data_IF_829248476707
#
_entry.id   IF_829248476707
#
_cell.length_a   1.000
_cell.length_b   1.000
_cell.length_c   1.000
_cell.angle_alpha   90.00
_cell.angle_beta   90.00
_cell.angle_gamma   90.00
#
_symmetry.space_group_name_H-M   'P 1'
#
loop_
_entity.id
_entity.type
_entity.pdbx_description
1 polymer ?
#
# COMPACT_ATOMS: atom_id res chain seq x y z
N UNK A 1 -15.52 -8.03 0.91
CA UNK A 1 -14.96 -7.67 2.10
C UNK A 1 -14.28 -6.69 1.85
N UNK A 2 -14.05 -5.24 2.07
CA UNK A 2 -13.42 -4.54 1.77
C UNK A 2 -12.05 -4.53 2.76
N UNK A 3 -10.92 -4.41 2.29
CA UNK A 3 -9.55 -4.01 2.80
C UNK A 3 -8.86 -2.88 2.86
N UNK A 4 -9.71 -1.79 2.24
CA UNK A 4 -9.64 -0.30 1.76
C UNK A 4 -10.24 0.59 2.76
N UNK A 5 -10.10 1.07 3.12
CA UNK A 5 -11.14 2.24 4.03
C UNK A 5 -10.32 3.50 3.18
N UNK A 6 -10.86 4.56 2.86
CA UNK A 6 -11.08 6.51 1.59
C UNK A 6 -11.99 7.13 2.83
N UNK A 7 -10.81 7.83 3.25
CA UNK A 7 -11.35 8.84 4.10
C UNK A 7 -10.61 10.39 2.66
N UNK A 8 -11.52 11.57 3.28
CA UNK A 8 -11.21 12.70 2.03
C UNK A 8 -11.52 13.97 3.31
N UNK A 9 -10.53 14.54 3.39
CA UNK A 9 -10.68 15.83 4.27
C UNK A 9 -9.93 16.71 4.16
N UNK A 10 -9.96 18.00 4.10
CA UNK A 10 -9.10 18.84 3.90
C UNK A 10 -8.24 18.91 2.69
N UNK A 11 -9.12 18.90 1.41
CA UNK A 11 -7.97 18.49 0.04
C UNK A 11 -7.22 17.03 0.27
N UNK A 12 -7.08 16.31 1.20
CA UNK A 12 -6.32 15.23 1.76
C UNK A 12 -6.89 13.80 1.46
N UNK A 13 -6.72 12.70 0.50
CA UNK A 13 -7.57 11.69 0.56
C UNK A 13 -6.42 10.91 1.25
N UNK A 14 -7.00 10.23 2.34
CA UNK A 14 -6.57 9.19 3.51
C UNK A 14 -6.85 7.34 3.27
N UNK A 15 -5.95 6.83 2.54
CA UNK A 15 -6.48 5.43 2.02
C UNK A 15 -5.66 4.65 3.22
N UNK A 16 -6.68 4.21 4.23
CA UNK A 16 -6.17 3.09 5.32
C UNK A 16 -6.21 1.66 5.34
N UNK A 17 -5.00 0.73 4.59
CA UNK A 17 -5.03 -0.14 5.05
C UNK A 17 -5.67 -1.37 5.71
N UNK A 18 -6.59 -1.89 5.29
CA UNK A 18 -7.29 -2.59 6.48
C UNK A 18 -7.63 -3.81 6.72
N UNK A 19 -6.26 -4.76 7.06
CA UNK A 19 -6.22 -6.41 7.11
C UNK A 19 -6.00 -6.30 7.70
N UNK A 20 -6.23 -6.12 9.36
CA UNK A 20 -5.13 -6.59 10.33
C UNK A 20 -4.65 -7.90 10.93
N UNK A 21 -5.38 -8.72 10.81
CA UNK A 21 -5.14 -10.03 10.66
C UNK A 21 -4.02 -10.49 10.12
N UNK A 22 -3.78 -10.11 8.67
CA UNK A 22 -3.02 -10.30 7.63
C UNK A 22 -1.95 -9.37 8.08
N UNK A 23 -1.73 -8.49 8.83
CA UNK A 23 -1.12 -7.11 8.79
C UNK A 23 -0.92 -6.92 7.88
N UNK A 24 -2.08 -6.37 7.04
CA UNK A 24 -1.91 -5.45 5.99
C UNK A 24 -1.38 -5.73 4.76
N UNK A 25 -1.27 -7.35 4.46
CA UNK A 25 -0.19 -7.45 2.97
C UNK A 25 -1.32 -7.10 2.07
N UNK A 26 -0.83 -7.31 0.48
CA UNK A 26 -0.91 -7.34 -0.31
C UNK A 26 -1.50 -8.38 -1.09
N UNK A 27 -2.95 -8.97 -0.95
CA UNK A 27 -3.57 -9.85 -1.84
C UNK A 27 -4.20 -8.82 -2.76
N UNK A 28 -4.66 -9.98 -4.05
CA UNK A 28 -4.96 -9.13 -5.31
C UNK A 28 -6.14 -8.38 -4.67
N UNK A 29 -7.10 -8.67 -3.66
CA UNK A 29 -8.59 -7.40 -3.49
C UNK A 29 -7.90 -6.30 -3.31
N UNK A 30 -7.54 -6.03 -2.27
CA UNK A 30 -6.50 -4.92 -1.91
C UNK A 30 -5.80 -4.43 -2.64
N UNK A 31 -5.32 -4.83 -3.45
CA UNK A 31 -4.65 -4.47 -4.61
C UNK A 31 -5.39 -3.49 -5.80
N UNK A 32 -6.72 -4.32 -6.02
CA UNK A 32 -7.67 -3.94 -7.27
C UNK A 32 -8.28 -2.86 -6.38
N UNK A 33 -8.81 -2.49 -5.03
CA UNK A 33 -9.07 -1.65 -4.84
C UNK A 33 -8.23 -0.31 -4.10
N UNK A 34 -7.18 -0.71 -3.99
CA UNK A 34 -5.81 0.64 -4.22
C UNK A 34 -6.23 1.25 -5.60
N UNK A 35 -6.12 0.43 -6.39
CA UNK A 35 -6.25 1.01 -7.84
C UNK A 35 -7.23 1.60 -8.29
N UNK A 36 -8.62 1.33 -7.98
CA UNK A 36 -9.37 1.92 -8.04
C UNK A 36 -9.96 2.94 -7.05
N UNK A 37 -9.13 3.10 -6.09
CA UNK A 37 -9.73 3.90 -5.22
C UNK A 37 -8.43 5.36 -6.11
N UNK A 38 -7.26 5.16 -6.07
CA UNK A 38 -6.56 6.07 -6.68
C UNK A 38 -7.10 6.97 -7.68
N UNK A 39 -7.68 5.88 -8.92
CA UNK A 39 -8.17 6.02 -10.35
C UNK A 39 -9.35 7.33 -9.60
N UNK A 40 -10.06 7.23 -8.68
CA UNK A 40 -11.21 8.03 -8.47
C UNK A 40 -10.87 9.35 -7.60
N UNK A 41 -9.36 9.13 -7.06
CA UNK A 41 -9.12 9.90 -6.24
C UNK A 41 -8.39 11.15 -7.07
N UNK A 42 -7.58 10.89 -8.11
CA UNK A 42 -7.27 11.90 -9.37
C UNK A 42 -8.09 11.80 -9.88
N UNK A 43 -9.23 11.80 -10.21
CA UNK A 43 -10.30 12.65 -11.09
C UNK A 43 -10.72 13.68 -10.48
N UNK A 44 -10.88 13.93 -9.06
CA UNK A 44 -11.10 14.86 -7.95
C UNK A 44 -10.42 16.22 -8.09
N UNK A 45 -11.07 16.87 -8.60
CA UNK A 45 -10.43 18.49 -8.66
C UNK A 45 -10.26 19.06 -6.77
N UNK A 46 -11.10 18.52 -5.96
CA UNK A 46 -11.00 18.86 -4.39
C UNK A 46 -10.00 18.02 -3.76
N UNK A 47 -8.79 17.17 -4.38
CA UNK A 47 -8.39 16.35 -3.61
C UNK A 47 -6.54 16.80 -3.94
N UNK A 48 -5.40 17.58 -3.41
CA UNK A 48 -4.25 17.67 -3.68
C UNK A 48 -3.33 17.00 -3.31
N UNK A 49 -3.30 15.78 -2.07
CA UNK A 49 -2.92 15.18 -2.03
C UNK A 49 -3.46 13.33 -1.73
N UNK A 50 -2.53 12.47 -1.60
CA UNK A 50 -2.34 11.11 -0.74
C UNK A 50 -1.91 10.84 0.20
N UNK A 51 -3.10 10.22 1.45
CA UNK A 51 -1.75 9.87 2.34
C UNK A 51 -2.31 8.25 2.43
N UNK A 52 -1.70 7.19 2.26
CA UNK A 52 -1.54 5.80 2.92
C UNK A 52 -0.92 5.34 3.85
N UNK A 53 -1.41 4.68 5.29
CA UNK A 53 -1.10 4.36 6.15
C UNK A 53 -1.81 2.73 6.33
N UNK A 54 -1.42 1.89 7.12
CA UNK A 54 -1.95 0.75 7.84
C UNK A 54 -3.07 1.05 8.97
N UNK A 55 -3.87 0.03 8.97
CA UNK A 55 -4.79 -0.40 10.27
C UNK A 55 -3.67 -0.86 11.36
N UNK A 56 -3.47 -1.07 12.70
CA UNK A 56 -2.66 -1.19 13.31
C UNK A 56 -2.65 -2.72 13.43
N UNK A 57 -2.08 -3.31 13.61
CA UNK A 57 -0.15 -3.13 14.46
C UNK A 57 0.75 -2.95 13.04
N UNK A 58 0.14 -3.35 11.91
CA UNK A 58 1.15 -2.91 10.74
C UNK A 58 1.08 -1.51 9.82
N UNK A 59 2.29 -1.48 9.37
CA UNK A 59 2.09 -0.55 8.15
C UNK A 59 1.59 -1.20 6.85
N UNK A 60 2.10 -2.57 6.38
CA UNK A 60 1.98 -3.69 5.13
C UNK A 60 3.18 -4.70 5.86
N UNK A 61 2.78 -5.87 5.74
CA UNK A 61 3.68 -6.82 5.70
C UNK A 61 4.44 -7.46 4.80
N UNK A 62 3.99 -6.84 3.38
CA UNK A 62 4.40 -7.55 2.18
C UNK A 62 2.84 -7.73 0.95
N UNK A 63 3.96 -8.34 0.50
CA UNK A 63 2.85 -9.67 -0.76
C UNK A 63 2.83 -10.96 -0.04
N UNK A 64 0.96 -10.99 -0.36
CA UNK A 64 0.67 -12.52 0.02
C UNK A 64 0.91 -13.05 -1.06
N UNK A 65 1.76 -14.19 -0.95
CA UNK A 65 2.30 -14.64 -1.97
C UNK A 65 1.26 -16.00 -1.79
N UNK A 66 0.11 -16.56 -1.20
CA UNK A 66 -0.61 -17.50 -1.05
C UNK A 66 -1.59 -17.23 -2.50
N UNK A 67 -1.87 -15.73 -3.17
CA UNK A 67 -2.54 -15.42 -4.04
C UNK A 67 -2.05 -15.20 -5.17
N UNK A 68 -1.26 -15.75 -5.78
CA UNK A 68 -0.01 -15.57 -7.05
C UNK A 68 -0.57 -16.49 -7.88
N UNK A 69 -2.00 -17.25 -8.11
CA UNK A 69 -2.48 -18.64 -8.81
C UNK A 69 -1.46 -19.26 -9.51
N UNK A 70 -1.65 -19.60 -10.94
CA UNK A 70 -0.96 -20.50 -11.32
C UNK A 70 0.27 -19.91 -11.80
N UNK A 71 -0.03 -18.97 -12.48
CA UNK A 71 1.53 -18.31 -13.18
C UNK A 71 1.96 -17.35 -12.07
N UNK A 72 2.89 -17.99 -10.93
CA UNK A 72 3.67 -17.04 -10.29
C UNK A 72 4.08 -15.96 -10.48
N UNK A 73 4.48 -15.69 -11.99
CA UNK A 73 5.03 -14.34 -12.22
C UNK A 73 3.77 -13.16 -12.52
N UNK A 74 2.48 -13.26 -12.92
CA UNK A 74 1.28 -12.26 -13.55
C UNK A 74 0.73 -12.41 -12.32
N UNK A 75 0.84 -13.29 -11.22
CA UNK A 75 0.29 -13.23 -10.07
C UNK A 75 1.44 -11.87 -9.15
N UNK A 76 2.56 -11.74 -9.08
CA UNK A 76 3.68 -11.27 -8.79
C UNK A 76 3.54 -9.60 -9.30
N UNK A 77 3.57 -9.61 -10.39
CA UNK A 77 3.31 -8.46 -11.62
C UNK A 77 1.79 -7.67 -11.02
N UNK A 78 0.64 -8.47 -10.56
CA UNK A 78 -0.31 -7.68 -10.30
C UNK A 78 -0.01 -7.22 -9.19
N UNK A 79 0.22 -7.88 -7.75
CA UNK A 79 0.33 -7.63 -6.83
C UNK A 79 1.48 -6.57 -6.92
N UNK A 80 1.96 -6.02 -7.34
CA UNK A 80 2.91 -4.94 -7.56
C UNK A 80 2.46 -3.74 -8.52
N UNK A 81 1.52 -3.97 -8.88
CA UNK A 81 0.53 -2.81 -8.72
C UNK A 81 -0.08 -1.89 -7.50
N UNK A 82 0.08 -2.74 -6.59
CA UNK A 82 -0.47 -2.08 -5.17
C UNK A 82 0.92 -0.84 -4.42
N UNK A 83 1.53 -1.13 -5.13
CA UNK A 83 2.79 -0.02 -4.96
C UNK A 83 3.15 0.76 -5.80
N UNK A 84 3.10 0.22 -6.87
CA UNK A 84 3.93 0.70 -8.36
C UNK A 84 2.62 1.92 -8.49
N UNK A 85 1.21 1.76 -8.38
CA UNK A 85 0.24 2.66 -8.90
C UNK A 85 0.38 4.09 -7.55
N UNK A 86 0.88 3.94 -6.90
CA UNK A 86 1.46 5.14 -5.94
C UNK A 86 2.49 5.98 -6.90
N UNK A 87 3.39 5.37 -7.29
CA UNK A 87 4.37 6.30 -7.83
C UNK A 87 4.09 6.58 -9.06
N UNK A 88 2.97 6.57 -9.98
CA UNK A 88 2.98 6.73 -10.95
C UNK A 88 1.30 8.01 -11.03
N UNK A 89 1.25 8.28 -9.41
CA UNK A 89 0.27 9.28 -9.16
C UNK A 89 0.63 10.70 -9.74
N UNK A 90 -0.14 11.14 -10.16
CA UNK A 90 -0.08 13.04 -10.89
C UNK A 90 0.17 13.74 -9.50
N UNK A 91 -0.84 12.86 -8.26
CA UNK A 91 -0.75 13.86 -7.24
C UNK A 91 -0.07 13.65 -5.91
N UNK A 92 0.75 14.40 -5.02
CA UNK A 92 1.92 14.33 -4.11
C UNK A 92 1.15 12.87 -3.16
N UNK A 93 2.27 12.17 -2.82
CA UNK A 93 1.53 10.90 -2.14
C UNK A 93 2.99 10.94 -0.56
N UNK A 94 2.49 10.55 0.22
CA UNK A 94 2.75 10.20 1.60
C UNK A 94 2.49 8.78 2.26
N UNK A 95 3.74 8.30 2.32
CA UNK A 95 3.24 6.95 3.41
C UNK A 95 3.88 7.66 4.83
N UNK A 96 2.54 7.55 5.26
CA UNK A 96 2.59 7.43 7.03
C UNK A 96 2.37 6.03 7.62
N UNK A 97 4.11 6.04 8.12
CA UNK A 97 4.73 4.54 8.38
C UNK A 97 4.42 4.07 9.79
N UNK A 98 3.36 3.54 10.40
CA UNK A 98 2.95 3.46 11.41
C UNK A 98 3.17 2.48 12.41
N UNK A 99 3.51 1.33 11.32
CA UNK A 99 4.20 0.17 12.28
C UNK A 99 5.06 -0.92 10.77
N UNK A 100 4.99 -1.70 11.02
CA UNK A 100 6.21 -2.40 10.36
C UNK A 100 5.95 -2.65 8.79
N UNK A 101 6.52 -2.34 7.47
CA UNK A 101 6.19 -1.90 6.39
C UNK A 101 7.93 -2.96 5.84
N UNK A 102 7.54 -4.29 5.70
CA UNK A 102 8.04 -5.47 5.05
C UNK A 102 7.80 -5.53 3.62
N UNK A 103 9.18 -6.35 2.91
CA UNK A 103 9.01 -6.55 1.61
C UNK A 103 8.42 -5.32 0.54
N UNK A 104 7.83 -6.17 0.18
CA UNK A 104 6.23 -5.13 -0.93
C UNK A 104 5.82 -4.28 -0.04
N UNK A 105 5.69 -3.76 1.35
CA UNK A 105 5.04 -3.07 2.06
C UNK A 105 6.26 -1.78 2.31
N UNK A 106 7.31 -2.38 2.17
CA UNK A 106 8.58 -1.51 2.26
C UNK A 106 8.16 -0.80 0.85
N UNK A 107 8.29 -1.40 0.13
CA UNK A 107 8.43 -0.85 -1.40
C UNK A 107 6.96 -0.12 -1.71
N UNK A 108 6.19 -0.50 -0.97
CA UNK A 108 4.96 0.95 -0.58
C UNK A 108 5.90 1.77 -0.41
N UNK A 109 6.15 2.02 0.90
CA UNK A 109 6.50 3.68 1.52
C UNK A 109 7.41 3.71 0.55
N UNK A 110 8.39 3.17 -0.34
CA UNK A 110 9.45 3.94 -0.83
C UNK A 110 8.72 4.56 -2.47
N UNK A 111 7.81 3.77 -2.90
CA UNK A 111 6.69 4.26 -3.96
C UNK A 111 6.43 5.08 -3.78
N UNK A 112 6.12 6.11 -2.45
CA UNK A 112 5.35 7.72 -2.46
C UNK A 112 6.77 8.27 -2.15
N UNK A 113 6.01 9.62 -2.54
CA UNK A 113 7.06 10.51 -2.43
C UNK A 113 7.70 11.04 -1.13
N UNK A 114 6.96 11.00 0.15
CA UNK A 114 7.63 11.52 1.29
C UNK A 114 6.89 10.22 2.05
N UNK A 115 7.69 9.78 3.21
CA UNK A 115 8.02 8.65 4.31
C UNK A 115 7.74 9.82 5.19
N UNK A 116 6.80 9.49 6.49
CA UNK A 116 6.65 9.79 7.73
C UNK A 116 6.45 8.76 8.85
N UNK A 117 7.88 8.75 9.11
CA UNK A 117 8.06 7.14 10.39
C UNK A 117 7.38 7.73 11.47
N UNK A 118 6.57 7.04 12.13
CA UNK A 118 6.27 7.12 13.59
C UNK A 118 7.17 6.16 14.60
N UNK A 119 6.94 5.99 15.90
CA UNK A 119 8.11 5.74 16.70
C UNK A 119 8.16 3.89 16.53
N UNK A 120 6.79 3.55 16.01
CA UNK A 120 6.90 2.35 15.96
C UNK A 120 7.27 1.81 14.51
N UNK A 121 7.48 2.41 13.69
CA UNK A 121 8.15 2.21 12.30
C UNK A 121 9.63 1.12 12.04
N UNK A 122 8.94 0.40 11.39
CA UNK A 122 10.08 -0.56 10.84
C UNK A 122 10.43 -0.96 9.60
N UNK A 123 10.88 -0.62 8.85
CA UNK A 123 11.28 -1.26 7.36
C UNK A 123 12.34 -2.01 7.55
N UNK A 124 12.20 -3.28 6.67
CA UNK A 124 12.77 -4.86 6.54
C UNK A 124 12.19 -4.82 5.00
N UNK A 125 13.33 -5.66 3.99
CA UNK A 125 13.53 -5.73 2.36
C UNK A 125 12.95 -6.94 2.44
N UNK A 126 13.81 -8.03 3.50
CA UNK A 126 13.01 -9.28 3.65
C UNK A 126 13.32 -10.39 2.64
N UNK A 127 13.61 -9.91 1.15
CA UNK A 127 14.20 -10.42 0.25
C UNK A 127 14.87 -11.67 0.25
N UNK A 128 16.05 -11.70 0.97
CA UNK A 128 17.42 -12.22 0.90
C UNK A 128 16.79 -13.47 1.74
N UNK A 129 16.02 -13.64 3.14
CA UNK A 129 16.06 -14.45 3.45
C UNK A 129 14.72 -15.29 3.39
N UNK A 130 13.71 -14.53 2.36
CA UNK A 130 13.58 -15.48 1.74
C UNK A 130 13.53 -16.25 0.59
N UNK A 131 14.78 -15.66 0.33
CA UNK A 131 15.35 -16.27 -1.02
C UNK A 131 15.14 -15.68 -3.05
N UNK A 132 14.46 -14.74 -2.50
CA UNK A 132 13.57 -14.04 -3.71
C UNK A 132 14.57 -12.51 -4.30
#
# INVERSE_FOLDING_TARGET
MTYLDVEVADAVAVLTLDDPPRRNALNLTLVDEIVAALDEIEARDDVGAVVVTGAPPAFCAGADLSDLGDSQRDGLNRIYQGFLRFSRSPLPTVAAVNGAAVGAGMNLALACDVRLAGASARFDTRFLQLGI
#
